data_IF_135227048850
#
_entry.id   IF_135227048850
#
_cell.length_a   1.000
_cell.length_b   1.000
_cell.length_c   1.000
_cell.angle_alpha   90.00
_cell.angle_beta   90.00
_cell.angle_gamma   90.00
#
_symmetry.space_group_name_H-M   'P 1'
#
loop_
_entity.id
_entity.type
_entity.pdbx_description
1 polymer ?
#
# COMPACT_ATOMS: atom_id res chain seq x y z
N UNK A 1 37.37 -41.02 6.78
CA UNK A 1 36.55 -40.65 7.56
C UNK A 1 35.88 -39.42 8.09
N UNK A 2 36.31 -37.91 6.77
CA UNK A 2 35.89 -36.74 6.92
C UNK A 2 34.56 -37.03 6.09
N UNK A 3 34.54 -37.21 5.26
CA UNK A 3 33.06 -37.56 4.03
C UNK A 3 31.77 -37.81 4.28
N UNK A 4 32.46 -39.30 5.53
CA UNK A 4 30.84 -39.56 6.39
C UNK A 4 30.16 -38.36 7.00
N UNK A 5 31.15 -38.01 7.89
CA UNK A 5 30.64 -36.91 8.27
C UNK A 5 29.60 -35.80 8.10
N UNK A 6 30.23 -35.04 7.40
CA UNK A 6 29.71 -34.38 6.29
C UNK A 6 28.27 -35.10 5.58
N UNK A 7 28.61 -36.08 5.21
CA UNK A 7 27.00 -36.61 4.62
C UNK A 7 25.59 -36.46 5.65
N UNK A 8 26.21 -37.19 6.94
CA UNK A 8 25.28 -36.79 8.11
C UNK A 8 24.93 -35.51 8.75
N UNK A 9 25.91 -34.88 8.57
CA UNK A 9 25.21 -33.03 8.66
C UNK A 9 24.37 -32.94 7.76
N UNK A 10 24.43 -33.25 6.02
CA UNK A 10 23.65 -33.08 5.31
C UNK A 10 22.02 -33.22 5.68
N UNK A 11 22.28 -34.71 5.45
CA UNK A 11 21.41 -35.58 5.98
C UNK A 11 20.49 -34.97 7.20
N UNK A 12 20.90 -34.31 8.41
CA UNK A 12 20.49 -33.73 9.29
C UNK A 12 19.47 -32.09 9.16
N UNK A 13 20.53 -31.63 8.40
CA UNK A 13 20.28 -30.19 7.95
C UNK A 13 19.16 -30.41 6.75
N UNK A 14 18.67 -31.44 5.64
CA UNK A 14 17.89 -31.65 5.41
C UNK A 14 16.53 -31.80 6.15
N UNK A 15 16.54 -32.65 6.68
CA UNK A 15 15.77 -33.24 7.69
C UNK A 15 15.21 -31.81 8.62
N UNK A 16 15.87 -30.82 9.07
CA UNK A 16 15.55 -30.15 9.84
C UNK A 16 15.51 -28.72 9.11
N UNK A 17 15.41 -28.14 7.67
CA UNK A 17 14.61 -27.65 7.14
C UNK A 17 13.40 -28.26 6.26
N UNK A 18 13.27 -29.63 6.57
CA UNK A 18 11.60 -30.41 5.98
C UNK A 18 10.76 -29.91 7.03
N UNK A 19 10.71 -30.17 8.20
CA UNK A 19 10.77 -30.02 9.29
C UNK A 19 9.88 -28.68 9.82
N UNK A 20 11.03 -27.79 9.10
CA UNK A 20 10.72 -26.22 9.22
C UNK A 20 9.97 -25.95 8.49
N UNK A 21 9.87 -26.73 7.11
CA UNK A 21 8.65 -26.31 5.92
C UNK A 21 7.57 -27.02 6.21
N UNK A 22 7.44 -28.05 7.11
CA UNK A 22 5.92 -28.36 7.45
C UNK A 22 5.51 -28.16 8.45
N UNK A 23 5.99 -27.05 9.61
CA UNK A 23 5.82 -26.53 10.87
C UNK A 23 5.34 -24.95 10.41
N UNK A 24 6.06 -24.58 9.09
CA UNK A 24 5.71 -23.37 8.27
C UNK A 24 4.58 -23.43 7.46
N UNK A 25 3.61 -23.24 7.81
CA UNK A 25 2.61 -22.90 6.87
C UNK A 25 2.52 -22.20 6.10
N UNK A 26 2.82 -21.74 4.55
CA UNK A 26 3.40 -20.84 3.62
C UNK A 26 1.97 -21.04 3.34
N UNK A 27 1.58 -19.35 4.63
CA UNK A 27 0.02 -18.97 3.74
C UNK A 27 0.35 -17.89 2.68
N UNK A 28 0.45 -17.68 1.41
CA UNK A 28 1.08 -16.39 0.70
C UNK A 28 -0.27 -15.84 1.11
N UNK A 29 0.24 -14.96 2.16
CA UNK A 29 -0.74 -13.81 2.64
C UNK A 29 -0.66 -12.45 1.42
N UNK A 30 -1.69 -12.66 0.60
CA UNK A 30 -1.36 -11.30 -0.45
C UNK A 30 -0.86 -10.47 0.63
N UNK A 31 0.31 -9.67 0.09
CA UNK A 31 0.96 -8.44 0.78
C UNK A 31 0.15 -6.96 0.53
N UNK A 32 -0.88 -7.23 -0.39
CA UNK A 32 -1.91 -6.46 -0.36
C UNK A 32 -3.27 -6.77 -0.13
N UNK A 33 -4.07 -6.44 0.65
CA UNK A 33 -5.41 -7.03 0.59
C UNK A 33 -5.97 -5.57 0.07
N UNK A 34 -6.97 -6.83 -1.22
CA UNK A 34 -7.67 -6.25 -2.05
C UNK A 34 -8.74 -4.81 -1.66
N UNK A 35 -8.83 -5.01 -0.46
CA UNK A 35 -9.93 -4.01 0.76
C UNK A 35 -8.81 -2.90 0.52
N UNK A 36 -7.40 -2.88 0.21
CA UNK A 36 -7.18 -1.60 0.80
C UNK A 36 -6.83 -1.06 -0.73
N UNK A 37 -6.94 -1.52 -2.12
CA UNK A 37 -6.80 -0.84 -3.17
C UNK A 37 -8.19 0.12 -3.73
N UNK A 38 -8.50 1.02 -2.91
CA UNK A 38 -9.98 1.96 -3.55
C UNK A 38 -9.25 1.88 -5.15
N UNK A 39 -10.24 2.14 -5.79
CA UNK A 39 -10.34 2.46 -7.54
C UNK A 39 -10.59 3.73 -7.25
N UNK A 40 -9.39 4.23 -7.88
CA UNK A 40 -8.71 6.23 -7.58
C UNK A 40 -9.90 6.56 -8.66
N UNK A 41 -11.27 6.54 -9.02
CA UNK A 41 -11.85 6.79 -9.90
C UNK A 41 -12.26 8.39 -10.01
N UNK A 42 -11.34 9.41 -9.18
CA UNK A 42 -11.75 11.08 -8.83
C UNK A 42 -10.52 12.49 -8.93
N UNK A 43 -9.77 12.03 -10.05
CA UNK A 43 -9.03 13.05 -9.90
C UNK A 43 -9.72 13.60 -11.54
N UNK A 44 -10.59 14.22 -11.74
CA UNK A 44 -11.07 14.89 -12.96
C UNK A 44 -9.94 15.95 -12.54
N UNK A 45 -9.05 16.19 -13.22
CA UNK A 45 -8.04 16.96 -13.93
C UNK A 45 -8.75 18.69 -14.71
N UNK A 46 -9.74 18.22 -15.47
CA UNK A 46 -10.26 19.52 -15.68
C UNK A 46 -11.91 19.99 -14.91
N UNK A 47 -11.61 21.03 -14.82
CA UNK A 47 -12.27 21.82 -14.34
C UNK A 47 -14.24 21.69 -15.17
N UNK A 48 -14.70 21.12 -14.24
CA UNK A 48 -16.37 21.13 -14.65
C UNK A 48 -17.19 22.34 -13.96
N UNK A 49 -17.90 22.77 -15.09
CA UNK A 49 -18.71 23.91 -14.36
C UNK A 49 -20.51 23.03 -13.42
N UNK A 50 -19.79 21.50 -13.76
CA UNK A 50 -21.55 21.03 -13.14
C UNK A 50 -21.17 20.93 -11.64
N UNK A 51 -19.59 21.27 -11.00
CA UNK A 51 -19.66 21.41 -9.60
C UNK A 51 -19.31 22.72 -8.96
N UNK A 52 -20.07 23.68 -8.43
CA UNK A 52 -19.38 24.34 -7.34
C UNK A 52 -17.98 24.87 -6.62
N UNK A 53 -17.24 25.39 -7.52
CA UNK A 53 -15.85 25.49 -6.70
C UNK A 53 -15.87 26.71 -5.71
N UNK A 54 -15.25 26.74 -5.07
CA UNK A 54 -14.56 27.31 -3.48
C UNK A 54 -12.96 27.84 -4.09
N UNK A 55 -12.80 28.77 -3.76
CA UNK A 55 -11.69 29.64 -3.85
C UNK A 55 -10.73 30.00 -2.06
N UNK A 56 -9.67 29.09 -2.12
CA UNK A 56 -9.18 28.81 -0.96
C UNK A 56 -7.93 29.25 -1.27
N UNK A 57 -7.14 29.74 -0.26
CA UNK A 57 -5.92 30.55 -0.51
C UNK A 57 -4.97 29.84 0.05
N UNK A 58 -3.94 28.99 -0.80
CA UNK A 58 -2.72 28.50 -0.23
C UNK A 58 -1.43 29.06 -0.98
N UNK A 59 -0.26 28.25 -1.26
CA UNK A 59 0.92 29.18 -1.27
C UNK A 59 1.37 29.59 -2.32
N UNK A 60 0.78 29.48 -3.75
CA UNK A 60 1.19 30.07 -4.71
C UNK A 60 -0.09 31.31 -5.16
N UNK A 61 -0.77 31.59 -4.47
CA UNK A 61 -1.95 32.17 -4.73
C UNK A 61 -3.63 31.23 -4.83
N UNK A 62 -4.58 31.48 -5.59
CA UNK A 62 -5.73 31.18 -5.13
C UNK A 62 -5.68 29.63 -5.37
N UNK A 63 -6.37 28.45 -5.05
CA UNK A 63 -6.90 27.35 -5.54
C UNK A 63 -8.44 26.80 -5.58
N UNK A 64 -8.68 26.29 -6.50
CA UNK A 64 -10.06 26.37 -6.66
C UNK A 64 -10.49 24.96 -6.23
N UNK A 65 -11.39 24.39 -5.15
CA UNK A 65 -11.69 23.50 -4.70
C UNK A 65 -12.69 23.31 -4.80
N UNK A 66 -13.04 21.93 -5.73
CA UNK A 66 -14.27 21.50 -6.22
C UNK A 66 -14.95 21.36 -4.59
N UNK A 67 -16.79 21.49 -4.35
CA UNK A 67 -17.62 21.48 -3.41
C UNK A 67 -17.97 19.91 -3.46
N UNK A 68 -17.11 18.47 -3.48
CA UNK A 68 -17.70 17.51 -3.68
C UNK A 68 -17.53 16.74 -2.30
N UNK A 69 -17.60 15.30 -2.57
CA UNK A 69 -17.47 14.80 -0.86
C UNK A 69 -15.90 15.35 -0.52
N UNK A 70 -14.76 15.24 -1.09
CA UNK A 70 -13.88 15.71 -0.55
C UNK A 70 -13.20 16.83 -0.21
N UNK A 71 -14.22 17.87 -0.39
CA UNK A 71 -14.18 19.48 0.09
C UNK A 71 -13.06 19.75 1.44
N UNK A 72 -13.95 19.33 2.29
CA UNK A 72 -13.48 19.47 4.05
C UNK A 72 -12.48 18.92 4.10
N UNK A 73 -11.70 17.43 3.39
CA UNK A 73 -10.32 17.32 4.25
C UNK A 73 -9.31 17.68 2.96
N UNK A 74 -9.79 18.27 1.65
CA UNK A 74 -8.84 19.32 0.83
C UNK A 74 -8.29 20.41 1.26
N UNK A 75 -9.66 21.32 2.15
CA UNK A 75 -9.05 22.46 2.58
C UNK A 75 -8.35 22.13 3.96
N UNK A 76 -8.76 21.19 4.81
CA UNK A 76 -7.40 20.29 5.51
C UNK A 76 -6.31 20.16 5.41
N UNK A 77 -5.96 19.46 3.84
CA UNK A 77 -4.87 19.21 3.51
C UNK A 77 -4.04 20.60 3.29
N UNK A 78 -5.09 21.86 2.53
CA UNK A 78 -4.31 23.28 2.32
C UNK A 78 -3.60 23.68 3.39
N UNK A 79 -4.65 23.64 4.03
CA UNK A 79 -3.77 24.32 5.53
C UNK A 79 -2.96 24.19 5.96
N UNK A 80 -2.24 22.61 6.17
CA UNK A 80 -0.89 22.35 6.00
C UNK A 80 0.11 22.17 4.92
N UNK A 81 0.25 22.91 3.72
CA UNK A 81 1.07 22.74 2.91
C UNK A 81 1.40 24.19 3.05
#
# INVERSE_FOLDING_TARGET
MKTARAWGIAAYLALLIERLSQAVQFRPRPALNPAQIRRYEGVRWELSLEVPYYPAQGPQGYVLIPKDGYFQQTEEVLEHL
#
